data_IF_083394208893
#
_entry.id   IF_083394208893
#
_cell.length_a   1.000
_cell.length_b   1.000
_cell.length_c   1.000
_cell.angle_alpha   90.00
_cell.angle_beta   90.00
_cell.angle_gamma   90.00
#
_symmetry.space_group_name_H-M   'P 1'
#
loop_
_entity.id
_entity.type
_entity.pdbx_description
1 polymer ?
#
# COMPACT_ATOMS: atom_id res chain seq x y z
N UNK A 1 5.50 26.44 -18.76
CA UNK A 1 5.19 24.87 -18.91
C UNK A 1 6.58 24.75 -18.84
N UNK A 2 7.14 23.63 -17.90
CA UNK A 2 8.70 23.92 -17.09
C UNK A 2 9.21 22.47 -17.37
N UNK A 3 8.99 21.59 -17.63
CA UNK A 3 9.03 20.23 -17.68
C UNK A 3 8.84 19.44 -18.77
N UNK A 4 7.66 19.92 -20.00
CA UNK A 4 7.13 18.93 -21.10
C UNK A 4 6.70 17.49 -20.48
N UNK A 5 6.35 16.81 -19.59
CA UNK A 5 5.85 16.01 -19.14
C UNK A 5 4.88 16.25 -18.66
N UNK A 6 3.92 15.22 -19.96
CA UNK A 6 2.27 15.27 -19.58
C UNK A 6 1.98 13.79 -18.55
N UNK A 7 0.84 14.23 -17.32
CA UNK A 7 0.15 13.20 -16.66
C UNK A 7 -0.34 12.54 -17.56
N UNK A 8 -0.09 10.96 -17.22
CA UNK A 8 -0.53 9.92 -17.54
C UNK A 8 -2.75 9.74 -16.66
N UNK A 9 -3.19 9.61 -17.98
CA UNK A 9 -4.71 9.78 -17.24
C UNK A 9 -5.63 8.40 -16.53
N UNK A 10 -4.59 7.21 -17.36
CA UNK A 10 -4.79 6.44 -17.05
C UNK A 10 -4.04 5.51 -14.82
N UNK A 11 -2.94 6.26 -15.20
CA UNK A 11 -2.25 6.46 -13.59
C UNK A 11 -2.79 6.68 -12.57
N UNK A 12 -3.11 8.42 -13.06
CA UNK A 12 -3.78 9.15 -12.36
C UNK A 12 -5.07 9.28 -11.76
N UNK A 13 -5.61 8.97 -10.38
CA UNK A 13 -7.33 8.85 -9.91
C UNK A 13 -6.96 9.90 -8.66
N UNK A 14 -8.08 10.30 -8.69
CA UNK A 14 -8.39 11.16 -7.20
C UNK A 14 -9.20 10.12 -6.14
N UNK A 15 -9.07 10.55 -5.43
CA UNK A 15 -9.71 10.47 -3.90
C UNK A 15 -10.12 11.41 -2.91
N UNK A 16 -11.38 11.66 -3.14
CA UNK A 16 -11.93 13.06 -1.85
C UNK A 16 -11.66 12.37 -0.75
N UNK A 17 -12.08 13.54 0.15
CA UNK A 17 -11.95 12.95 1.63
C UNK A 17 -13.70 13.26 2.05
N UNK A 18 -14.26 12.45 3.09
CA UNK A 18 -15.83 12.25 3.12
C UNK A 18 -15.86 14.01 3.56
N UNK A 19 -15.51 14.64 3.78
CA UNK A 19 -15.81 16.23 4.00
C UNK A 19 -16.02 17.28 3.00
N UNK A 20 -15.66 16.19 1.55
CA UNK A 20 -16.49 17.10 0.07
C UNK A 20 -17.43 17.02 -0.23
N UNK A 21 -18.08 18.47 -0.89
CA UNK A 21 -19.17 18.25 -1.30
C UNK A 21 -19.60 17.97 -2.08
N UNK A 22 -20.07 17.17 -2.91
CA UNK A 22 -20.64 16.81 -4.31
C UNK A 22 -20.42 17.75 -5.11
N UNK A 23 -21.06 18.93 -5.49
CA UNK A 23 -20.89 19.81 -6.26
C UNK A 23 -19.58 19.98 -6.25
N UNK A 24 -18.68 20.05 -5.36
CA UNK A 24 -17.26 20.66 -5.70
C UNK A 24 -16.47 19.64 -6.24
N UNK A 25 -16.93 18.25 -5.77
CA UNK A 25 -15.92 17.00 -6.73
C UNK A 25 -16.25 16.54 -7.98
N UNK A 26 -17.78 17.36 -8.48
CA UNK A 26 -17.92 17.29 -10.16
C UNK A 26 -17.11 18.36 -10.58
N UNK A 27 -17.24 19.39 -10.28
CA UNK A 27 -16.43 20.90 -10.57
C UNK A 27 -15.29 20.43 -10.76
N UNK A 28 -14.81 19.62 -9.66
CA UNK A 28 -13.19 19.55 -10.05
C UNK A 28 -12.68 18.13 -10.80
N UNK A 29 -13.70 17.06 -10.90
CA UNK A 29 -13.38 15.67 -11.73
C UNK A 29 -13.78 16.49 -13.28
N UNK A 30 -14.98 17.36 -13.78
CA UNK A 30 -14.77 17.91 -14.78
C UNK A 30 -14.00 18.65 -15.31
N UNK A 31 -13.11 19.66 -14.39
CA UNK A 31 -11.77 20.60 -14.81
C UNK A 31 -10.46 19.82 -15.16
N UNK A 32 -10.60 18.33 -14.14
CA UNK A 32 -9.31 17.74 -14.18
C UNK A 32 -9.47 16.57 -15.28
N UNK A 33 -10.59 16.45 -15.61
CA UNK A 33 -10.63 14.88 -16.53
C UNK A 33 -10.11 13.74 -15.91
N UNK A 34 -9.77 13.41 -14.88
CA UNK A 34 -9.33 12.56 -13.68
C UNK A 34 -10.90 11.75 -13.48
N UNK A 35 -10.27 10.30 -13.03
CA UNK A 35 -11.44 8.93 -12.20
C UNK A 35 -11.73 9.41 -11.08
N UNK A 36 -12.50 9.44 -10.46
CA UNK A 36 -12.49 9.65 -8.40
C UNK A 36 -12.64 8.23 -8.59
N UNK A 37 -11.55 7.79 -7.50
CA UNK A 37 -11.60 6.30 -7.13
C UNK A 37 -11.36 6.25 -5.60
N UNK A 38 -12.41 5.09 -5.20
CA UNK A 38 -12.49 5.12 -3.62
C UNK A 38 -11.18 4.42 -3.04
N UNK A 39 -10.30 4.04 -3.94
CA UNK A 39 -9.14 3.26 -3.56
C UNK A 39 -7.81 3.85 -4.56
N UNK A 40 -6.70 4.14 -4.30
CA UNK A 40 -5.74 4.51 -4.73
C UNK A 40 -4.82 3.69 -5.04
N UNK A 41 -4.58 2.37 -4.21
CA UNK A 41 -4.19 1.29 -4.63
C UNK A 41 -2.99 0.85 -3.34
N UNK A 42 -1.85 0.52 -4.11
CA UNK A 42 -0.62 0.41 -2.96
C UNK A 42 0.31 1.50 -3.81
N UNK A 43 1.19 1.84 -3.02
CA UNK A 43 2.19 3.09 -3.49
C UNK A 43 3.47 2.26 -2.70
N UNK A 44 4.27 1.51 -3.43
CA UNK A 44 5.72 1.54 -2.82
C UNK A 44 5.57 -0.12 -2.06
N UNK A 45 4.30 -0.84 -2.66
CA UNK A 45 3.96 -1.93 -1.89
C UNK A 45 2.87 -1.82 -0.78
N UNK A 46 3.09 -0.87 -0.49
CA UNK A 46 1.84 -0.12 0.85
C UNK A 46 0.81 0.49 0.55
N UNK A 47 -0.29 0.18 0.78
CA UNK A 47 -1.66 0.66 0.91
C UNK A 47 -1.94 2.43 1.36
N UNK A 48 -2.43 2.97 0.07
CA UNK A 48 -2.63 4.33 0.01
C UNK A 48 -3.70 4.14 0.72
N UNK A 49 -4.22 4.22 2.00
CA UNK A 49 -5.58 4.55 2.33
C UNK A 49 -5.48 6.16 2.99
N UNK A 50 -7.01 6.66 2.30
CA UNK A 50 -7.02 8.14 2.31
C UNK A 50 -8.45 8.12 3.86
N UNK A 51 -8.14 7.03 4.92
CA UNK A 51 -8.56 7.01 5.95
C UNK A 51 -7.75 6.52 6.82
N UNK A 52 -8.26 6.39 8.51
CA UNK A 52 -7.33 5.72 9.43
C UNK A 52 -7.63 4.11 9.06
N UNK A 53 -6.08 3.91 9.42
CA UNK A 53 -5.51 2.32 8.81
C UNK A 53 -6.45 1.50 9.98
N UNK A 54 -6.93 0.49 9.48
CA UNK A 54 -7.68 -0.45 10.38
C UNK A 54 -7.12 -1.85 10.35
N UNK A 55 -7.23 -2.73 11.29
CA UNK A 55 -6.45 -4.11 11.46
C UNK A 55 -6.18 -4.55 10.25
N UNK A 56 -7.00 -5.11 9.25
CA UNK A 56 -7.62 -4.93 8.38
C UNK A 56 -6.71 -5.13 7.15
N UNK A 57 -6.58 -3.74 6.98
CA UNK A 57 -5.38 -3.09 6.26
C UNK A 57 -3.83 -3.70 6.41
N UNK A 58 -3.59 -4.41 7.63
CA UNK A 58 -2.64 -4.92 7.47
C UNK A 58 -1.94 -6.22 6.66
N UNK A 59 -3.54 -6.22 6.65
CA UNK A 59 -3.11 -8.07 6.34
C UNK A 59 -2.20 -8.45 5.04
N UNK A 60 -2.09 -7.83 4.41
CA UNK A 60 -1.26 -7.75 3.10
C UNK A 60 0.33 -8.24 4.06
N UNK A 61 0.72 -7.88 5.10
CA UNK A 61 2.05 -7.89 5.61
C UNK A 61 2.28 -9.25 6.28
N UNK A 62 1.21 -9.97 6.63
CA UNK A 62 0.81 -11.21 6.99
C UNK A 62 1.23 -12.28 5.74
N UNK A 63 0.41 -11.66 4.87
CA UNK A 63 0.44 -12.14 3.24
C UNK A 63 1.94 -12.08 2.52
N UNK A 64 2.42 -11.48 2.47
CA UNK A 64 4.04 -11.27 2.51
C UNK A 64 5.08 -12.01 2.93
N UNK A 65 5.20 -12.00 4.29
CA UNK A 65 5.51 -12.85 5.36
C UNK A 65 5.35 -14.36 4.84
N UNK A 66 4.29 -14.29 5.38
CA UNK A 66 3.46 -16.01 4.97
C UNK A 66 4.37 -16.61 3.22
N UNK A 67 3.99 -15.24 2.17
CA UNK A 67 5.14 -15.96 0.55
C UNK A 67 6.65 -15.61 0.51
N UNK A 68 7.12 -15.28 1.57
CA UNK A 68 8.48 -15.28 1.80
C UNK A 68 8.54 -16.14 2.18
N UNK A 69 8.19 -16.73 3.30
CA UNK A 69 8.76 -17.72 4.31
C UNK A 69 8.04 -18.93 3.17
N UNK A 70 6.92 -19.13 2.61
CA UNK A 70 6.84 -20.40 1.71
C UNK A 70 7.56 -20.33 0.59
N UNK A 71 7.94 -19.16 -0.05
CA UNK A 71 8.99 -19.45 -0.98
C UNK A 71 10.55 -19.91 -0.64
N UNK A 72 10.42 -20.16 0.50
CA UNK A 72 11.92 -21.08 1.10
C UNK A 72 11.89 -22.61 0.81
N UNK A 73 13.02 -23.09 0.73
CA UNK A 73 13.11 -24.53 0.83
C UNK A 73 13.15 -25.22 2.09
N UNK A 74 12.51 -24.51 2.75
CA UNK A 74 12.04 -25.18 4.93
C UNK A 74 12.57 -26.73 5.08
N UNK A 75 12.81 -27.50 3.82
CA UNK A 75 13.15 -29.08 4.07
C UNK A 75 14.74 -28.91 4.25
N UNK A 76 15.18 -28.00 4.03
CA UNK A 76 16.86 -28.05 3.64
C UNK A 76 17.38 -27.26 5.08
N UNK A 77 16.42 -26.88 5.64
CA UNK A 77 16.80 -25.65 7.47
C UNK A 77 16.72 -27.18 8.21
N UNK A 78 17.75 -26.91 9.18
CA UNK A 78 17.46 -26.96 10.67
C UNK A 78 16.53 -26.38 11.27
N UNK A 79 15.83 -27.11 12.75
CA UNK A 79 14.99 -26.32 13.54
C UNK A 79 15.43 -25.20 13.78
N UNK A 80 16.69 -24.57 14.33
CA UNK A 80 16.97 -23.39 14.33
C UNK A 80 17.56 -22.34 13.37
N UNK A 81 17.41 -23.19 12.11
CA UNK A 81 17.56 -22.06 11.29
C UNK A 81 15.95 -21.59 10.24
N UNK A 82 15.09 -22.69 10.50
CA UNK A 82 13.91 -21.84 10.15
C UNK A 82 13.43 -20.98 11.36
N UNK A 83 13.60 -21.18 12.38
CA UNK A 83 13.20 -19.60 13.53
C UNK A 83 13.86 -18.49 13.27
N UNK A 84 15.46 -18.83 12.84
CA UNK A 84 15.97 -17.93 12.58
C UNK A 84 16.18 -17.08 11.50
N UNK A 85 15.39 -17.41 10.33
CA UNK A 85 14.45 -16.94 8.90
C UNK A 85 13.29 -16.61 9.43
N UNK A 86 12.16 -17.20 10.13
CA UNK A 86 10.92 -16.95 10.48
C UNK A 86 11.52 -15.40 11.22
N UNK A 87 12.20 -15.09 11.95
CA UNK A 87 12.71 -14.28 12.94
C UNK A 87 12.91 -12.78 11.94
N UNK A 88 14.06 -13.46 11.33
CA UNK A 88 14.32 -12.15 10.15
C UNK A 88 13.85 -11.56 9.02
N UNK A 89 12.97 -12.31 8.77
CA UNK A 89 11.58 -12.25 7.63
C UNK A 89 10.17 -11.17 8.56
N UNK A 90 9.84 -11.50 9.60
CA UNK A 90 9.24 -11.09 10.07
C UNK A 90 9.53 -9.49 10.79
N UNK A 91 10.97 -9.31 11.17
CA UNK A 91 11.72 -7.71 11.63
C UNK A 91 11.80 -7.31 10.04
N UNK A 92 11.76 -7.55 9.01
CA UNK A 92 12.53 -7.10 8.19
C UNK A 92 11.07 -6.21 7.07
N UNK A 93 10.21 -7.46 7.18
CA UNK A 93 8.61 -7.19 6.44
C UNK A 93 8.40 -5.55 6.91
N UNK A 94 7.99 -5.06 8.19
CA UNK A 94 7.14 -4.35 8.84
C UNK A 94 7.97 -2.96 8.44
N UNK A 95 9.12 -2.72 8.71
CA UNK A 95 10.43 -1.97 8.55
C UNK A 95 9.68 -0.51 7.54
N UNK A 96 9.64 -1.03 6.86
CA UNK A 96 9.18 -0.07 5.64
C UNK A 96 7.73 0.52 5.66
N UNK A 97 6.42 0.01 6.18
CA UNK A 97 5.37 0.10 6.62
C UNK A 97 5.39 1.17 7.98
N UNK A 98 6.16 0.81 8.46
CA UNK A 98 6.23 1.62 10.42
C UNK A 98 7.01 2.81 9.67
N UNK A 99 7.54 3.24 8.84
CA UNK A 99 8.34 4.23 8.25
C UNK A 99 7.22 5.34 8.11
N UNK A 100 5.95 4.86 7.28
CA UNK A 100 5.00 5.47 6.76
C UNK A 100 3.67 5.63 7.79
N UNK A 101 3.57 4.54 8.61
CA UNK A 101 2.54 4.37 9.13
C UNK A 101 2.97 4.11 10.82
N UNK A 102 2.05 4.25 11.84
CA UNK A 102 1.96 3.54 13.45
C UNK A 102 1.34 2.44 12.98
N UNK A 103 1.57 1.25 12.98
CA UNK A 103 1.26 -0.38 13.04
C UNK A 103 0.34 -0.36 14.38
N UNK A 104 -0.78 -0.31 14.47
CA UNK A 104 -1.30 -0.79 15.94
C UNK A 104 -0.83 -2.02 16.88
#
# INVERSE_FOLDING_TARGET
MISGQEVSHEKTSVLFSKNVRRGMRDKLLHMSGFKETTDIGKYLGVPLIGRAPKRADYQYLIDQVSNKLSAWKARQLSFAGRVTLAKSVLEAVPIYPMMTSKIP
#
